data_IF_372514570994
#
_entry.id   IF_372514570994
#
_cell.length_a   1.000
_cell.length_b   1.000
_cell.length_c   1.000
_cell.angle_alpha   90.00
_cell.angle_beta   90.00
_cell.angle_gamma   90.00
#
_symmetry.space_group_name_H-M   'P 1'
#
loop_
_entity.id
_entity.type
_entity.pdbx_description
1 polymer ?
#
# COMPACT_ATOMS: atom_id res chain seq x y z
N UNK A 1 -1.47 7.79 -18.38
CA UNK A 1 -2.54 7.54 -18.37
C UNK A 1 -2.42 5.77 -18.04
N UNK A 2 -2.93 4.78 -17.60
CA UNK A 2 -3.65 3.44 -17.80
C UNK A 2 -5.03 3.41 -17.90
N UNK A 3 -4.79 2.83 -19.64
CA UNK A 3 -6.22 2.66 -19.93
C UNK A 3 -6.44 0.88 -19.80
N UNK A 4 -7.43 0.95 -18.90
CA UNK A 4 -8.09 -0.86 -18.57
C UNK A 4 -9.39 -0.37 -18.06
N UNK A 5 -10.44 -1.75 -17.99
CA UNK A 5 -11.95 -2.12 -17.92
C UNK A 5 -12.29 -1.19 -16.49
N UNK A 6 -11.08 -1.32 -15.32
CA UNK A 6 -11.46 -0.84 -13.98
C UNK A 6 -11.10 0.82 -14.02
N UNK A 7 -10.43 1.50 -14.59
CA UNK A 7 -10.25 2.81 -14.82
C UNK A 7 -10.51 3.65 -14.38
N UNK A 8 -11.78 3.89 -14.32
CA UNK A 8 -13.40 4.73 -13.80
C UNK A 8 -13.74 4.28 -12.25
N UNK A 9 -13.80 3.34 -12.23
CA UNK A 9 -13.89 3.05 -10.71
C UNK A 9 -12.28 3.50 -9.93
N UNK A 10 -11.13 2.87 -10.30
CA UNK A 10 -10.22 3.25 -9.70
C UNK A 10 -9.63 4.63 -9.35
N UNK A 11 -10.55 5.59 -10.21
CA UNK A 11 -10.46 6.95 -10.16
C UNK A 11 -11.32 7.27 -9.21
N UNK A 12 -12.65 7.15 -9.25
CA UNK A 12 -13.71 7.04 -8.17
C UNK A 12 -12.90 6.90 -6.42
N UNK A 13 -12.00 5.77 -6.27
CA UNK A 13 -11.90 5.03 -5.25
C UNK A 13 -10.83 5.88 -4.33
N UNK A 14 -10.91 6.20 -3.37
CA UNK A 14 -10.63 6.90 -2.03
C UNK A 14 -9.14 6.10 -1.35
N UNK A 15 -7.96 6.48 -1.30
CA UNK A 15 -7.35 5.39 -0.34
C UNK A 15 -7.79 5.43 0.86
N UNK A 16 -7.34 4.20 1.60
CA UNK A 16 -7.94 3.94 2.90
C UNK A 16 -6.49 3.45 3.34
N UNK A 17 -6.42 3.61 4.81
CA UNK A 17 -5.09 3.88 5.91
C UNK A 17 -4.91 2.04 5.83
N UNK A 18 -3.86 1.41 5.52
CA UNK A 18 -3.59 0.18 5.70
C UNK A 18 -2.33 0.12 7.16
N UNK A 19 -2.12 -0.64 7.67
CA UNK A 19 -1.31 -1.28 8.97
C UNK A 19 -0.74 -2.41 8.93
N UNK A 20 0.96 -2.54 9.75
CA UNK A 20 1.58 -3.81 9.10
C UNK A 20 1.89 -4.10 11.42
N UNK A 21 1.73 -5.17 11.13
CA UNK A 21 2.54 -5.85 12.46
C UNK A 21 4.41 -4.96 12.59
N UNK A 22 4.16 -4.15 13.51
CA UNK A 22 5.41 -2.97 13.86
C UNK A 22 6.86 -3.73 15.08
N UNK A 23 7.17 -3.26 15.11
CA UNK A 23 8.09 -3.90 16.50
C UNK A 23 7.15 -3.90 17.88
N UNK A 24 7.25 -5.66 18.72
CA UNK A 24 6.43 -5.93 19.68
C UNK A 24 5.37 -6.59 19.46
N UNK A 25 4.61 -6.61 18.26
CA UNK A 25 3.09 -7.05 17.73
C UNK A 25 2.25 -5.87 17.29
N UNK A 26 3.04 -4.29 17.79
CA UNK A 26 2.17 -3.17 18.08
C UNK A 26 1.86 -2.68 16.79
N UNK A 27 0.22 -3.16 16.14
CA UNK A 27 -0.28 -2.55 14.63
C UNK A 27 0.25 -1.24 14.54
N UNK A 28 1.16 -0.65 13.50
CA UNK A 28 1.64 0.71 13.15
C UNK A 28 1.08 0.84 11.85
N UNK A 29 0.82 2.61 11.39
CA UNK A 29 0.19 2.82 10.49
C UNK A 29 1.47 2.47 9.28
N UNK A 30 1.01 2.19 8.47
CA UNK A 30 2.17 1.53 7.00
C UNK A 30 1.79 2.77 5.84
N UNK A 31 0.28 3.39 5.48
CA UNK A 31 0.37 3.92 4.96
C UNK A 31 -1.47 3.78 4.17
N UNK A 32 -1.80 4.40 3.25
CA UNK A 32 -2.86 4.20 2.20
C UNK A 32 -2.33 3.37 1.42
N UNK A 33 -3.95 2.69 1.02
CA UNK A 33 -4.00 1.71 -0.22
C UNK A 33 -5.27 1.82 -1.40
N UNK A 34 -5.55 1.78 -2.08
CA UNK A 34 -6.58 1.54 -2.51
C UNK A 34 -6.77 0.36 -4.09
N UNK A 35 -7.63 -0.60 -4.34
CA UNK A 35 -7.62 -2.06 -4.93
C UNK A 35 -8.88 -1.93 -5.53
N UNK A 36 -8.50 -1.94 -6.97
CA UNK A 36 -9.68 -2.41 -7.88
C UNK A 36 -9.74 -3.41 -8.95
N UNK A 37 -10.14 -4.66 -8.54
CA UNK A 37 -9.57 -6.11 -9.22
C UNK A 37 -8.47 -6.37 -9.00
N UNK A 38 -7.59 -6.54 -10.12
CA UNK A 38 -6.34 -6.70 -9.87
C UNK A 38 -4.94 -5.60 -9.86
N UNK A 39 -5.32 -4.55 -10.11
CA UNK A 39 -4.61 -3.26 -9.91
C UNK A 39 -4.99 -2.53 -8.18
N UNK A 40 -3.55 -2.88 -7.43
CA UNK A 40 -3.43 -2.51 -6.14
C UNK A 40 -2.24 -0.92 -6.65
N UNK A 41 -3.04 0.42 -5.44
CA UNK A 41 -2.04 1.09 -5.39
C UNK A 41 -1.82 0.81 -3.40
N UNK A 42 -0.89 1.63 -3.30
CA UNK A 42 -0.07 1.46 -1.87
C UNK A 42 0.81 2.68 -1.64
N UNK A 43 0.57 3.39 -0.82
CA UNK A 43 2.05 4.35 -0.41
C UNK A 43 2.35 3.75 1.01
N UNK A 44 4.04 3.84 1.49
CA UNK A 44 4.32 3.62 2.07
C UNK A 44 4.97 4.88 3.29
N UNK A 45 4.26 5.04 4.40
CA UNK A 45 4.63 6.13 5.51
C UNK A 45 6.38 6.13 5.83
N UNK A 46 6.78 7.29 5.88
CA UNK A 46 8.14 7.75 6.03
C UNK A 46 9.29 6.51 5.42
N UNK A 47 8.36 6.69 3.48
CA UNK A 47 9.57 5.92 2.83
C UNK A 47 10.37 6.79 1.48
N UNK A 48 10.72 7.10 0.92
CA UNK A 48 11.50 7.59 -0.01
C UNK A 48 11.46 6.71 -1.21
N UNK A 49 12.51 7.20 -2.21
CA UNK A 49 12.01 6.61 -3.16
C UNK A 49 12.69 4.50 -2.77
N UNK A 50 13.70 4.28 -2.01
CA UNK A 50 13.90 2.78 -1.72
C UNK A 50 13.59 2.52 -0.54
N UNK A 51 11.94 2.27 -0.92
CA UNK A 51 11.17 2.03 0.30
C UNK A 51 11.45 0.72 0.28
N UNK A 52 11.97 -0.68 0.50
CA UNK A 52 12.19 -1.71 1.22
C UNK A 52 13.59 -1.28 2.00
N UNK A 53 14.21 -0.51 1.61
CA UNK A 53 15.55 0.16 2.59
C UNK A 53 14.89 1.03 3.85
N UNK A 54 13.95 1.57 3.71
CA UNK A 54 13.55 2.89 4.91
C UNK A 54 12.63 2.21 5.96
N UNK A 55 11.90 1.53 5.09
CA UNK A 55 10.60 0.43 5.72
C UNK A 55 10.77 -0.79 5.60
N UNK A 56 11.35 -1.60 5.71
CA UNK A 56 11.81 -3.03 5.35
C UNK A 56 10.43 -4.18 6.09
N UNK A 57 9.82 -3.67 7.36
CA UNK A 57 8.80 -4.58 7.78
C UNK A 57 7.58 -4.44 7.10
N UNK A 58 7.27 -3.17 6.92
CA UNK A 58 6.44 -2.68 6.32
C UNK A 58 6.07 -3.21 4.78
N UNK A 59 6.78 -2.99 4.10
CA UNK A 59 7.26 -3.55 2.65
C UNK A 59 7.21 -5.48 2.41
N UNK A 60 7.64 -5.47 3.58
CA UNK A 60 7.50 -7.24 3.75
C UNK A 60 6.17 -7.84 3.52
N UNK A 61 5.35 -6.96 4.49
CA UNK A 61 3.97 -7.57 4.61
C UNK A 61 2.85 -7.18 3.29
N UNK A 62 3.53 -5.85 3.10
CA UNK A 62 3.23 -5.49 1.49
C UNK A 62 2.89 -6.91 0.46
N UNK A 63 4.32 -7.47 0.44
CA UNK A 63 4.54 -8.49 -0.48
C UNK A 63 4.08 -9.52 -0.02
N UNK A 64 3.41 -10.20 1.15
CA UNK A 64 3.21 -11.29 1.56
C UNK A 64 1.71 -11.11 1.13
N UNK A 65 0.97 -9.52 1.45
CA UNK A 65 -0.18 -9.52 0.96
C UNK A 65 -0.87 -9.41 -0.52
N UNK A 66 -0.20 -9.64 -1.40
CA UNK A 66 -0.04 -9.07 -2.83
C UNK A 66 -0.82 -10.22 -3.62
#
# INVERSE_FOLDING_TARGET
NLLWSGHAKFMTQKLQPWYFAGRHDVKARGGEFKRVGRLTLATVDSAGHMAPHDQPMAVSQLIEAW
#
